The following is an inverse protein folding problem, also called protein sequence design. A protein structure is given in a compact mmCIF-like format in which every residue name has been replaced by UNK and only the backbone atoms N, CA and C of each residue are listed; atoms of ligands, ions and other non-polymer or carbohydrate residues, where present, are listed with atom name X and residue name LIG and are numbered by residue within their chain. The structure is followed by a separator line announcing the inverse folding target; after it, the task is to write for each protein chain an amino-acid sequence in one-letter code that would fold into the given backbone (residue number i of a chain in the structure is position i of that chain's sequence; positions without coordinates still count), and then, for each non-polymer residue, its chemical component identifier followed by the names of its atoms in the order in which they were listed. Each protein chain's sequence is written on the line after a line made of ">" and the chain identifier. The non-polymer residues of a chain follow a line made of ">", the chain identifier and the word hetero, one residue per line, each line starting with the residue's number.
data_IF_275856518091
#
_entry.id   IF_275856518091
#
_cell.length_a   1.000
_cell.length_b   1.000
_cell.length_c   1.000
_cell.angle_alpha   90.00
_cell.angle_beta   90.00
_cell.angle_gamma   90.00
#
_symmetry.space_group_name_H-M   'P 1'
#
loop_
_entity.id
_entity.type
_entity.pdbx_description
1 polymer ?
#
# COMPACT_ATOMS: atom_id res chain seq x y z
N UNK A 1 6.73 -58.73 -17.75
CA UNK A 1 6.71 -57.09 -18.79
C UNK A 1 6.20 -56.27 -17.49
N UNK A 2 5.81 -56.56 -16.33
CA UNK A 2 5.28 -55.87 -15.15
C UNK A 2 6.13 -55.13 -14.45
N UNK A 3 7.53 -55.82 -14.12
CA UNK A 3 8.78 -55.05 -13.49
C UNK A 3 9.25 -53.69 -13.86
N UNK A 4 8.97 -53.79 -15.68
CA UNK A 4 10.03 -52.84 -16.39
C UNK A 4 8.52 -51.32 -16.36
N UNK A 5 7.13 -51.76 -16.02
CA UNK A 5 6.38 -50.69 -15.95
C UNK A 5 6.80 -50.09 -14.49
N UNK A 6 6.75 -50.65 -13.74
CA UNK A 6 7.24 -50.27 -12.16
C UNK A 6 8.42 -49.44 -12.91
N UNK A 7 9.08 -49.78 -12.90
CA UNK A 7 10.76 -49.03 -13.16
C UNK A 7 10.27 -47.36 -14.06
N UNK A 8 9.46 -47.87 -14.99
CA UNK A 8 8.85 -46.52 -15.78
C UNK A 8 7.90 -45.38 -14.77
N UNK A 9 7.16 -45.96 -14.00
CA UNK A 9 6.19 -45.50 -13.15
C UNK A 9 6.81 -44.54 -11.98
N UNK A 10 8.14 -45.24 -11.48
CA UNK A 10 9.23 -44.41 -10.49
C UNK A 10 10.21 -43.36 -11.40
N UNK A 11 10.84 -43.80 -12.13
CA UNK A 11 11.52 -42.80 -13.03
C UNK A 11 10.72 -41.52 -13.53
N UNK A 12 9.06 -41.74 -13.81
CA UNK A 12 7.96 -40.38 -13.90
C UNK A 12 7.98 -39.71 -12.73
N UNK A 13 7.53 -40.31 -11.47
CA UNK A 13 7.57 -39.95 -10.40
C UNK A 13 8.70 -38.58 -9.34
N UNK A 14 10.09 -39.41 -9.90
CA UNK A 14 11.40 -38.57 -9.75
C UNK A 14 11.33 -37.54 -10.81
N UNK A 15 10.94 -37.95 -11.98
CA UNK A 15 10.82 -36.42 -13.55
C UNK A 15 9.81 -35.55 -12.65
N UNK A 16 9.03 -35.51 -12.29
CA UNK A 16 7.26 -34.60 -11.92
C UNK A 16 8.07 -34.00 -10.50
N UNK A 17 9.16 -35.00 -9.22
CA UNK A 17 9.21 -34.39 -8.27
C UNK A 17 10.15 -33.26 -8.79
N UNK A 18 10.91 -33.61 -9.44
CA UNK A 18 12.46 -32.27 -10.13
C UNK A 18 11.64 -31.46 -10.78
N UNK A 19 10.75 -31.59 -11.60
CA UNK A 19 9.98 -30.10 -12.32
C UNK A 19 9.17 -29.49 -11.58
N UNK A 20 8.68 -29.90 -10.63
CA UNK A 20 7.48 -29.09 -9.44
C UNK A 20 8.34 -28.59 -8.34
N UNK A 21 9.70 -28.56 -8.21
CA UNK A 21 11.07 -27.56 -7.89
C UNK A 21 11.22 -26.66 -8.71
N UNK A 22 10.58 -25.10 -8.20
CA UNK A 22 10.70 -23.91 -9.05
C UNK A 22 12.09 -23.86 -9.64
N UNK A 23 12.22 -24.26 -10.97
CA UNK A 23 13.64 -23.66 -11.32
C UNK A 23 13.32 -22.32 -11.94
N UNK A 24 13.38 -21.21 -10.68
CA UNK A 24 13.23 -19.51 -10.61
C UNK A 24 14.25 -19.51 -11.89
N UNK A 25 13.97 -18.90 -12.68
CA UNK A 25 15.05 -18.61 -14.23
C UNK A 25 14.81 -16.95 -13.06
N UNK A 26 16.61 -16.55 -13.46
CA UNK A 26 16.51 -15.52 -12.82
C UNK A 26 16.28 -14.22 -14.07
N UNK A 27 14.72 -13.80 -13.72
CA UNK A 27 13.90 -12.90 -14.99
C UNK A 27 14.10 -11.44 -14.55
N UNK A 28 13.98 -10.52 -15.30
CA UNK A 28 13.92 -9.06 -14.74
C UNK A 28 13.44 -8.97 -13.55
N UNK A 29 13.95 -7.95 -12.92
CA UNK A 29 13.60 -7.66 -11.63
C UNK A 29 12.73 -7.24 -11.59
N UNK A 30 11.90 -7.91 -10.00
CA UNK A 30 9.91 -7.82 -9.88
C UNK A 30 10.19 -5.99 -10.04
N UNK A 31 10.67 -5.39 -10.08
CA UNK A 31 10.20 -3.44 -10.14
C UNK A 31 9.80 -3.53 -11.78
N UNK A 32 10.87 -3.98 -12.58
CA UNK A 32 10.17 -3.83 -14.32
C UNK A 32 8.84 -4.68 -14.43
N UNK A 33 8.70 -6.08 -13.78
CA UNK A 33 7.58 -6.54 -14.04
C UNK A 33 6.25 -6.23 -13.45
N UNK A 34 6.64 -5.54 -12.45
CA UNK A 34 5.24 -4.82 -12.22
C UNK A 34 4.81 -3.51 -12.83
N UNK A 35 5.76 -2.52 -13.25
CA UNK A 35 5.77 -1.65 -14.18
C UNK A 35 4.99 -1.90 -15.40
N UNK A 36 5.77 -2.80 -16.00
CA UNK A 36 5.14 -3.78 -17.10
C UNK A 36 3.71 -4.11 -17.08
N UNK A 37 3.06 -4.72 -15.92
CA UNK A 37 2.17 -5.02 -15.79
C UNK A 37 0.71 -3.85 -15.22
N UNK A 38 1.31 -2.63 -14.47
CA UNK A 38 0.73 -1.62 -14.53
C UNK A 38 0.43 -0.76 -15.93
N UNK A 39 1.51 -1.03 -16.98
CA UNK A 39 0.79 -0.01 -18.13
C UNK A 39 0.54 -0.93 -18.81
N UNK A 40 0.52 -2.56 -18.46
CA UNK A 40 -0.54 -3.22 -19.33
C UNK A 40 -2.28 -2.81 -19.55
N UNK A 41 -3.06 -2.34 -21.11
CA UNK A 41 -3.96 -1.71 -20.85
C UNK A 41 -5.29 -2.55 -20.16
N UNK A 42 -5.25 -3.98 -20.82
CA UNK A 42 -6.20 -4.97 -20.08
C UNK A 42 -5.99 -4.84 -18.41
N UNK A 43 -4.69 -5.57 -18.26
CA UNK A 43 -4.72 -6.39 -16.69
C UNK A 43 -4.22 -4.52 -15.87
N UNK A 44 -3.98 -4.07 -15.99
CA UNK A 44 -3.21 -2.81 -15.03
C UNK A 44 -4.20 -1.36 -15.10
N UNK A 45 -5.75 -1.84 -15.41
CA UNK A 45 -6.90 -0.91 -15.41
C UNK A 45 -7.52 -0.67 -14.16
N UNK A 46 -7.60 -1.89 -12.87
CA UNK A 46 -7.55 -1.76 -11.61
C UNK A 46 -6.46 -0.98 -10.83
N UNK A 47 -5.57 -1.50 -11.19
CA UNK A 47 -4.09 -1.27 -10.55
C UNK A 47 -4.14 0.46 -10.77
N UNK A 48 -4.50 1.02 -11.89
CA UNK A 48 -4.34 2.61 -11.99
C UNK A 48 -5.13 3.70 -11.73
N UNK A 49 -6.51 2.35 -11.56
CA UNK A 49 -7.98 3.37 -10.84
C UNK A 49 -7.56 3.14 -9.47
N UNK A 50 -6.98 1.98 -8.99
CA UNK A 50 -6.89 2.39 -7.42
C UNK A 50 -5.46 3.14 -6.96
N UNK A 51 -4.94 3.69 -8.05
CA UNK A 51 -4.01 4.38 -7.49
C UNK A 51 -4.04 5.85 -7.88
N UNK A 52 -5.10 5.98 -8.47
CA UNK A 52 -6.20 7.46 -8.98
C UNK A 52 -6.85 7.72 -7.78
N UNK A 53 -7.49 6.90 -7.43
CA UNK A 53 -8.15 7.09 -6.38
C UNK A 53 -7.66 7.65 -4.35
N UNK A 54 -6.30 6.97 -4.75
CA UNK A 54 -5.34 6.97 -3.29
C UNK A 54 -4.85 8.49 -3.09
N UNK A 55 -4.30 8.78 -4.84
CA UNK A 55 -4.18 10.17 -4.32
C UNK A 55 -4.97 11.30 -4.84
N UNK A 56 -6.35 10.84 -5.08
CA UNK A 56 -7.67 12.15 -4.33
C UNK A 56 -8.01 12.23 -3.07
N UNK A 57 -8.07 10.73 -2.80
CA UNK A 57 -8.37 10.92 -0.97
C UNK A 57 -7.16 11.42 -0.62
N UNK A 58 -6.02 11.14 -0.79
CA UNK A 58 -4.48 11.95 0.30
C UNK A 58 -4.81 13.94 -0.43
N UNK A 59 -5.27 13.59 -1.43
CA UNK A 59 -5.30 15.65 -1.48
C UNK A 59 -6.60 15.92 -0.73
N UNK A 60 -7.79 15.05 -0.50
CA UNK A 60 -9.11 15.98 0.48
C UNK A 60 -8.68 15.73 1.48
N UNK A 61 -7.96 15.09 2.49
CA UNK A 61 -7.57 15.11 3.68
C UNK A 61 -7.34 16.74 4.20
N UNK A 62 -8.27 17.27 4.88
CA UNK A 62 -8.66 18.64 5.29
C UNK A 62 -7.18 18.63 6.35
N UNK A 63 -6.13 19.34 6.10
CA UNK A 63 -5.15 19.02 7.19
C UNK A 63 -5.58 20.16 8.30
N UNK A 64 -6.12 18.82 9.50
CA UNK A 64 -6.25 19.97 10.68
C UNK A 64 -5.22 20.59 11.02
N UNK A 65 -5.27 21.64 11.03
CA UNK A 65 -4.41 23.09 11.82
C UNK A 65 -4.46 22.84 13.41
N UNK A 66 -3.48 22.16 13.71
CA UNK A 66 -3.53 21.92 14.96
C UNK A 66 -2.98 23.18 15.43
N UNK A 67 -3.52 24.40 15.66
CA UNK A 67 -3.25 25.73 16.06
C UNK A 67 -4.83 25.80 17.05
N UNK A 68 -4.74 26.31 18.15
CA UNK A 68 -5.30 26.88 19.56
C UNK A 68 -7.14 26.20 19.58
N UNK A 69 -6.61 24.89 20.96
CA UNK A 69 -7.30 25.06 21.88
C UNK A 69 -6.96 25.84 23.11
N UNK A 70 -6.66 27.02 23.12
CA UNK A 70 -6.33 28.05 24.40
C UNK A 70 -7.52 27.41 25.49
N UNK A 71 -7.34 26.08 26.07
CA UNK A 71 -8.36 25.44 27.40
C UNK A 71 -8.36 27.05 28.34
N UNK A 72 -9.65 27.55 28.75
CA UNK A 72 -9.89 28.54 30.07
C UNK A 72 -9.49 27.56 30.85
N UNK A 73 -8.11 27.80 31.64
CA UNK A 73 -8.06 27.68 33.13
C UNK A 73 -8.63 29.07 33.55
N UNK A 74 -9.70 29.12 34.37
CA UNK A 74 -10.14 30.62 35.56
C UNK A 74 -8.79 30.48 36.51
N UNK A 75 -8.67 32.18 36.74
CA UNK A 75 -8.40 31.98 37.99
C UNK A 75 -8.03 33.81 37.93
N UNK A 76 -9.41 34.22 38.43
CA UNK A 76 -8.97 35.78 38.63
C UNK A 76 -8.18 35.89 39.76
N UNK A 77 -7.44 37.15 39.58
CA UNK A 77 -7.76 38.14 40.30
C UNK A 77 -6.66 39.99 39.84
N UNK A 78 -7.50 40.72 40.44
CA UNK A 78 -6.72 42.29 40.92
C UNK A 78 -6.57 43.39 39.79
N UNK A 79 -7.04 44.42 39.92
CA UNK A 79 -6.29 45.65 39.14
C UNK A 79 -6.84 46.54 38.04
N UNK A 80 -8.05 47.30 38.37
CA UNK A 80 -7.64 48.59 38.93
C UNK A 80 -7.90 49.26 37.45
N UNK A 81 -8.08 50.76 37.59
CA UNK A 81 -8.41 51.72 36.81
C UNK A 81 -8.81 51.89 35.35
N UNK A 82 -10.73 52.31 35.44
CA UNK A 82 -10.78 53.38 34.89
C UNK A 82 -10.76 54.30 33.97
N UNK A 83 -11.18 54.81 33.31
CA UNK A 83 -11.99 55.03 31.96
C UNK A 83 -11.93 56.25 31.08
N UNK A 84 -12.06 56.15 30.06
CA UNK A 84 -13.00 57.78 29.42
C UNK A 84 -13.79 57.28 28.10
N UNK A 85 -14.55 58.33 28.09
CA UNK A 85 -15.87 58.33 26.83
C UNK A 85 -15.35 58.70 25.56
N UNK A 86 -15.20 58.96 24.00
CA UNK A 86 -16.38 59.37 23.41
C UNK A 86 -16.07 61.12 23.25
N UNK A 87 -16.63 61.29 21.79
CA UNK A 87 -18.26 61.45 21.54
C UNK A 87 -18.30 59.94 20.04
#
# INVERSE_FOLDING_TARGET
>A
MQANNAKAMSARAEAIKALVKPKVPKGPSRKLTRLALIAHPKLGKRIRSYMARGRRLQKTKPKVQAKAEASAAALAPKGAQAPMKAP
#
